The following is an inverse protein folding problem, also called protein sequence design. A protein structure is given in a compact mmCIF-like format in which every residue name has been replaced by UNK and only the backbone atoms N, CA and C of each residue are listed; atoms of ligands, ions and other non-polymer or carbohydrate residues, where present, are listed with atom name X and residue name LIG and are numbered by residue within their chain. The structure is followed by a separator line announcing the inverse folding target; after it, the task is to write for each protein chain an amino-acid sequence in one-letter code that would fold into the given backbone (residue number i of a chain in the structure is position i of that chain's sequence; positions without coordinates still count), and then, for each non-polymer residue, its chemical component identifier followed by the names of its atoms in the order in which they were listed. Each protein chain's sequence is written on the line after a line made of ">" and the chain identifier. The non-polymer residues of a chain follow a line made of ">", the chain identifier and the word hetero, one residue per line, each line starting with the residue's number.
data_IF_455944078575
#
_entry.id   IF_455944078575
#
_cell.length_a   1.000
_cell.length_b   1.000
_cell.length_c   1.000
_cell.angle_alpha   90.00
_cell.angle_beta   90.00
_cell.angle_gamma   90.00
#
_symmetry.space_group_name_H-M   'P 1'
#
loop_
_entity.id
_entity.type
_entity.pdbx_description
1 polymer ?
#
# COMPACT_ATOMS: atom_id res chain seq x y z
N UNK A 1 -35.22 -60.01 -42.44
CA UNK A 1 -34.93 -58.66 -40.88
C UNK A 1 -34.03 -58.62 -39.61
N UNK A 2 -33.92 -60.03 -39.36
CA UNK A 2 -32.74 -60.48 -38.68
C UNK A 2 -30.94 -59.57 -38.62
N UNK A 3 -30.89 -60.19 -40.13
CA UNK A 3 -29.71 -60.04 -40.19
C UNK A 3 -29.14 -58.53 -40.71
N UNK A 4 -29.81 -57.49 -41.40
CA UNK A 4 -29.77 -55.96 -41.33
C UNK A 4 -29.99 -55.40 -39.81
N UNK A 5 -30.55 -55.80 -38.74
CA UNK A 5 -30.65 -55.39 -37.34
C UNK A 5 -28.89 -55.33 -37.16
N UNK A 6 -28.34 -56.78 -37.05
CA UNK A 6 -27.08 -56.97 -36.83
C UNK A 6 -25.96 -56.46 -37.08
N UNK A 7 -26.05 -56.23 -38.50
CA UNK A 7 -25.13 -55.44 -39.42
C UNK A 7 -25.20 -53.41 -38.59
N UNK A 8 -26.76 -52.99 -38.53
CA UNK A 8 -26.51 -51.88 -38.41
C UNK A 8 -26.00 -51.76 -36.70
N UNK A 9 -26.11 -52.78 -35.71
CA UNK A 9 -25.93 -52.92 -33.99
C UNK A 9 -24.41 -52.59 -34.34
N UNK A 10 -23.39 -54.05 -34.92
CA UNK A 10 -22.48 -53.51 -34.84
C UNK A 10 -21.43 -52.56 -36.02
N UNK A 11 -21.97 -51.61 -36.88
CA UNK A 11 -21.48 -50.45 -36.94
C UNK A 11 -21.86 -49.40 -36.15
N UNK A 12 -22.46 -48.94 -35.23
CA UNK A 12 -22.85 -48.48 -34.30
C UNK A 12 -21.84 -48.68 -33.20
N UNK A 13 -21.95 -50.10 -32.58
CA UNK A 13 -20.59 -50.55 -31.73
C UNK A 13 -19.08 -50.06 -32.11
N UNK A 14 -18.53 -50.08 -33.70
CA UNK A 14 -17.47 -49.51 -34.23
C UNK A 14 -17.14 -48.39 -34.03
N UNK A 15 -18.21 -47.44 -34.96
CA UNK A 15 -18.61 -46.25 -34.69
C UNK A 15 -18.41 -45.58 -33.13
N UNK A 16 -19.07 -46.01 -32.06
CA UNK A 16 -18.80 -45.56 -30.72
C UNK A 16 -17.18 -45.97 -30.22
N UNK A 17 -16.09 -46.89 -30.64
CA UNK A 17 -15.22 -47.28 -30.32
C UNK A 17 -14.24 -46.62 -30.97
N UNK A 18 -14.50 -46.41 -32.29
CA UNK A 18 -13.50 -45.38 -32.52
C UNK A 18 -13.22 -43.84 -32.04
N UNK A 19 -14.80 -43.60 -31.51
CA UNK A 19 -15.08 -42.15 -31.11
C UNK A 19 -14.72 -41.85 -29.72
N UNK A 20 -14.35 -42.86 -29.50
CA UNK A 20 -13.59 -43.15 -27.66
C UNK A 20 -12.39 -42.81 -28.14
N UNK A 21 -11.52 -43.74 -29.04
CA UNK A 21 -10.45 -44.09 -29.47
C UNK A 21 -9.11 -42.72 -29.74
N UNK A 22 -10.28 -42.37 -30.74
CA UNK A 22 -10.05 -40.40 -31.35
C UNK A 22 -10.18 -39.44 -29.76
N UNK A 23 -11.00 -39.59 -28.99
CA UNK A 23 -10.99 -39.04 -27.68
C UNK A 23 -9.67 -39.17 -26.94
N UNK A 24 -9.68 -40.09 -26.71
CA UNK A 24 -8.24 -40.55 -25.85
C UNK A 24 -6.56 -40.37 -26.54
N UNK A 25 -7.06 -40.46 -27.59
CA UNK A 25 -5.45 -40.00 -28.53
C UNK A 25 -5.51 -38.09 -28.61
N UNK A 26 -6.30 -37.73 -28.58
CA UNK A 26 -6.26 -36.20 -28.60
C UNK A 26 -6.34 -35.42 -27.41
N UNK A 27 -7.03 -36.53 -26.17
CA UNK A 27 -6.80 -35.85 -24.72
C UNK A 27 -5.12 -35.84 -24.51
N UNK A 28 -4.29 -37.60 -24.98
CA UNK A 28 -3.07 -37.75 -24.87
C UNK A 28 -2.04 -36.33 -25.35
N UNK A 29 -2.29 -36.41 -26.56
CA UNK A 29 -1.55 -35.29 -27.40
C UNK A 29 -2.07 -33.70 -26.92
N UNK A 30 -3.28 -33.70 -26.71
CA UNK A 30 -3.21 -32.16 -25.96
C UNK A 30 -2.80 -32.31 -24.26
N UNK A 31 -2.92 -33.20 -23.23
CA UNK A 31 -2.28 -33.47 -22.11
C UNK A 31 -0.56 -33.24 -22.17
N UNK A 32 0.06 -34.16 -23.42
CA UNK A 32 1.31 -33.61 -23.52
C UNK A 32 1.60 -31.88 -23.75
N UNK A 33 0.84 -31.21 -24.57
CA UNK A 33 0.96 -29.72 -24.81
C UNK A 33 0.53 -28.68 -23.66
N UNK A 34 -0.11 -29.17 -22.69
CA UNK A 34 -0.45 -28.25 -21.44
C UNK A 34 0.60 -28.62 -20.92
N UNK A 35 0.98 -30.15 -20.44
CA UNK A 35 2.38 -30.08 -20.01
C UNK A 35 3.21 -29.36 -20.89
N UNK A 36 3.80 -29.41 -21.78
CA UNK A 36 4.78 -28.84 -22.11
C UNK A 36 4.67 -26.82 -22.10
N UNK A 37 3.54 -26.70 -22.17
CA UNK A 37 2.96 -24.97 -21.59
C UNK A 37 3.57 -24.76 -20.77
N UNK A 38 2.95 -25.74 -19.49
CA UNK A 38 3.12 -25.51 -17.73
C UNK A 38 4.50 -25.59 -17.37
N UNK A 39 5.15 -26.75 -18.06
CA UNK A 39 7.00 -26.84 -17.76
C UNK A 39 7.57 -25.45 -18.51
N UNK A 40 6.89 -24.99 -19.42
CA UNK A 40 8.11 -24.03 -20.45
C UNK A 40 7.25 -22.69 -19.26
N UNK A 41 6.08 -22.30 -19.19
CA UNK A 41 5.62 -21.38 -18.23
C UNK A 41 6.35 -21.27 -16.81
N UNK A 42 6.27 -22.22 -16.08
CA UNK A 42 6.40 -22.89 -14.48
C UNK A 42 8.33 -22.33 -14.57
N UNK A 43 9.14 -23.19 -15.77
CA UNK A 43 10.59 -22.57 -15.74
C UNK A 43 11.07 -21.27 -16.36
N UNK A 44 9.90 -20.65 -16.92
CA UNK A 44 10.44 -19.13 -16.77
C UNK A 44 9.51 -17.88 -16.08
N UNK A 45 8.73 -18.61 -15.05
CA UNK A 45 8.76 -17.80 -13.32
C UNK A 45 10.08 -18.15 -12.66
N UNK A 46 10.21 -19.31 -12.63
CA UNK A 46 11.57 -19.71 -11.78
C UNK A 46 12.58 -18.86 -11.94
N UNK A 47 12.97 -18.94 -13.27
CA UNK A 47 14.19 -18.11 -13.97
C UNK A 47 13.68 -16.22 -13.33
N UNK A 48 12.70 -16.33 -13.37
CA UNK A 48 12.17 -14.67 -12.91
C UNK A 48 12.09 -14.58 -11.38
N UNK A 49 11.73 -15.34 -11.22
CA UNK A 49 11.63 -15.40 -9.32
C UNK A 49 13.04 -15.45 -8.58
N UNK A 50 14.22 -15.67 -9.55
CA UNK A 50 15.34 -15.60 -9.17
C UNK A 50 16.38 -13.97 -9.08
N UNK A 51 15.43 -13.05 -10.04
CA UNK A 51 15.84 -12.11 -9.75
C UNK A 51 15.86 -11.22 -8.58
N UNK A 52 17.00 -10.69 -8.00
CA UNK A 52 16.56 -9.70 -6.91
C UNK A 52 15.83 -8.44 -7.12
N UNK A 53 14.60 -8.31 -6.27
CA UNK A 53 13.22 -7.75 -6.39
C UNK A 53 13.62 -6.14 -6.22
N UNK A 54 13.28 -5.07 -6.53
CA UNK A 54 12.69 -3.91 -6.62
C UNK A 54 12.17 -3.19 -7.09
N UNK A 55 11.18 -3.51 -8.15
CA UNK A 55 10.49 -2.40 -8.84
C UNK A 55 10.93 -1.77 -10.24
N UNK A 56 11.50 -2.59 -11.31
CA UNK A 56 11.64 -2.08 -12.63
C UNK A 56 10.88 -2.41 -13.26
N UNK A 57 11.06 -1.62 -14.29
CA UNK A 57 10.28 -2.09 -15.92
C UNK A 57 10.60 -3.72 -16.02
N UNK A 58 10.82 -4.96 -15.60
CA UNK A 58 11.56 -5.91 -15.99
C UNK A 58 9.84 -6.93 -15.17
N UNK A 59 9.68 -6.19 -14.08
CA UNK A 59 8.89 -6.77 -13.42
C UNK A 59 7.83 -6.73 -13.69
N UNK A 60 7.47 -5.68 -14.52
CA UNK A 60 5.94 -5.66 -15.44
C UNK A 60 6.06 -6.06 -16.32
N UNK A 61 7.13 -6.75 -17.32
CA UNK A 61 7.04 -7.84 -18.33
C UNK A 61 7.15 -9.25 -17.43
N UNK A 62 7.33 -9.69 -16.54
CA UNK A 62 7.55 -10.75 -15.76
C UNK A 62 5.81 -10.84 -15.34
N UNK A 63 5.32 -9.99 -15.09
CA UNK A 63 4.00 -10.27 -14.56
C UNK A 63 2.60 -10.38 -15.70
N UNK A 64 3.53 -9.28 -16.82
CA UNK A 64 3.06 -9.54 -17.74
C UNK A 64 2.87 -10.89 -18.69
N UNK A 65 4.21 -11.70 -18.93
CA UNK A 65 4.81 -12.72 -19.02
C UNK A 65 3.87 -13.97 -18.87
N UNK A 66 3.78 -13.89 -17.46
CA UNK A 66 3.11 -14.85 -16.46
C UNK A 66 1.27 -14.99 -16.90
N UNK A 67 0.82 -13.56 -16.72
CA UNK A 67 -0.85 -13.45 -17.33
C UNK A 67 -0.88 -14.10 -18.82
N UNK A 68 -0.27 -13.84 -19.60
CA UNK A 68 -0.33 -14.19 -21.06
C UNK A 68 -0.44 -15.63 -21.27
N UNK A 69 0.83 -16.22 -20.82
CA UNK A 69 1.12 -17.95 -19.93
C UNK A 69 -0.23 -18.45 -19.66
N UNK A 70 -0.78 -18.07 -18.47
CA UNK A 70 -1.94 -18.26 -17.67
C UNK A 70 -3.42 -18.39 -18.20
N UNK A 71 -3.22 -17.19 -19.40
CA UNK A 71 -4.42 -17.00 -19.94
C UNK A 71 -4.50 -18.02 -21.40
N UNK A 72 -3.22 -18.05 -22.32
CA UNK A 72 -3.21 -18.83 -23.20
C UNK A 72 -3.73 -20.54 -22.53
N UNK A 73 -3.36 -20.69 -21.95
CA UNK A 73 -3.82 -22.45 -21.11
C UNK A 73 -5.22 -22.41 -20.37
N UNK A 74 -5.68 -21.49 -19.93
CA UNK A 74 -6.85 -21.56 -19.50
C UNK A 74 -8.55 -21.01 -20.89
N UNK A 75 -7.83 -20.78 -21.81
CA UNK A 75 -8.64 -19.98 -22.92
C UNK A 75 -8.39 -21.35 -23.79
N UNK A 76 -7.01 -22.21 -23.83
CA UNK A 76 -7.57 -23.41 -24.19
C UNK A 76 -8.17 -24.60 -23.59
N UNK A 77 -8.40 -24.39 -22.40
CA UNK A 77 -9.18 -25.50 -21.24
C UNK A 77 -10.67 -25.44 -21.57
N UNK A 78 -11.04 -24.51 -21.14
CA UNK A 78 -12.21 -23.85 -21.26
C UNK A 78 -12.84 -23.44 -22.66
N UNK A 79 -12.09 -23.43 -24.05
CA UNK A 79 -12.43 -24.06 -25.17
C UNK A 79 -12.79 -25.40 -25.73
N UNK A 80 -12.19 -26.34 -24.92
CA UNK A 80 -12.13 -27.59 -24.96
C UNK A 80 -13.35 -27.99 -24.21
N UNK A 81 -13.51 -27.50 -22.98
CA UNK A 81 -14.51 -28.16 -22.42
C UNK A 81 -16.19 -27.59 -22.93
N UNK A 82 -15.79 -26.23 -23.30
CA UNK A 82 -17.41 -25.78 -23.98
C UNK A 82 -17.61 -25.90 -25.55
N UNK A 83 -16.23 -26.46 -26.26
CA UNK A 83 -16.96 -26.78 -27.43
C UNK A 83 -15.54 -27.80 -28.01
N UNK A 84 -16.15 -29.25 -27.32
CA UNK A 84 -14.90 -30.30 -27.80
C UNK A 84 -15.12 -30.52 -29.11
N UNK A 85 -15.96 -30.29 -30.02
CA UNK A 85 -16.29 -30.30 -30.95
C UNK A 85 -16.05 -29.87 -32.06
N UNK A 86 -15.27 -28.29 -31.93
CA UNK A 86 -14.57 -27.78 -32.78
C UNK A 86 -13.25 -27.67 -32.60
N UNK A 87 -12.40 -28.48 -33.99
CA UNK A 87 -11.53 -28.48 -34.27
C UNK A 87 -11.06 -27.40 -35.32
N UNK A 88 -9.55 -26.44 -35.06
CA UNK A 88 -9.10 -26.07 -36.21
C UNK A 88 -8.45 -26.49 -37.10
N UNK A 89 -7.84 -27.95 -37.30
CA UNK A 89 -7.91 -28.63 -38.13
C UNK A 89 -9.05 -28.94 -39.02
N UNK A 90 -10.15 -29.20 -38.35
CA UNK A 90 -10.73 -29.89 -39.22
C UNK A 90 -11.58 -28.40 -40.11
N UNK A 91 -11.42 -27.29 -39.01
CA UNK A 91 -12.45 -25.84 -39.85
C UNK A 91 -11.07 -25.74 -40.90
N UNK A 92 -9.85 -25.89 -41.11
CA UNK A 92 -8.87 -25.60 -42.04
C UNK A 92 -9.44 -26.27 -43.42
N UNK A 93 -9.51 -27.90 -42.53
CA UNK A 93 -10.18 -28.80 -44.79
C UNK A 93 -11.15 -28.45 -44.31
N UNK A 94 -12.08 -27.99 -43.82
CA UNK A 94 -13.55 -27.69 -44.11
C UNK A 94 -13.62 -26.12 -45.16
N UNK A 95 -12.84 -24.79 -44.46
CA UNK A 95 -12.92 -24.01 -45.61
C UNK A 95 -12.33 -24.02 -46.96
N UNK A 96 -11.65 -24.95 -47.43
CA UNK A 96 -12.19 -25.18 -48.65
C UNK A 96 -12.98 -25.71 -49.60
N UNK A 97 -13.99 -26.53 -48.58
CA UNK A 97 -15.21 -26.52 -49.69
C UNK A 97 -16.63 -25.86 -48.61
N UNK A 98 -16.48 -25.29 -47.72
CA UNK A 98 -17.55 -24.50 -47.33
C UNK A 98 -17.07 -23.04 -46.01
N UNK A 99 -16.44 -22.12 -47.24
CA UNK A 99 -15.98 -21.20 -46.60
C UNK A 99 -16.15 -20.53 -45.71
N UNK A 100 -17.56 -19.95 -46.19
CA UNK A 100 -18.48 -19.14 -44.98
C UNK A 100 -18.78 -19.61 -43.43
N UNK A 101 -19.45 -21.34 -43.79
CA UNK A 101 -19.82 -21.59 -42.65
C UNK A 101 -18.07 -21.70 -41.86
N UNK A 102 -17.23 -22.26 -42.29
CA UNK A 102 -15.76 -21.90 -41.11
C UNK A 102 -15.74 -20.47 -41.02
N UNK A 103 -15.08 -19.84 -41.87
CA UNK A 103 -15.49 -18.36 -41.49
C UNK A 103 -16.01 -17.77 -40.17
N UNK A 104 -17.48 -18.07 -40.12
CA UNK A 104 -18.35 -18.69 -39.11
C UNK A 104 -17.78 -18.55 -37.94
N UNK A 105 -17.57 -20.22 -37.67
CA UNK A 105 -17.41 -20.51 -36.33
C UNK A 105 -15.66 -19.88 -35.78
N UNK A 106 -14.56 -19.56 -37.33
CA UNK A 106 -13.61 -19.39 -36.86
C UNK A 106 -13.24 -18.03 -36.14
N UNK A 107 -14.61 -17.01 -36.65
CA UNK A 107 -14.47 -16.00 -36.18
C UNK A 107 -15.40 -16.04 -34.79
N UNK A 108 -16.13 -16.52 -33.93
CA UNK A 108 -16.84 -16.89 -33.22
C UNK A 108 -15.96 -17.54 -32.03
N UNK A 109 -14.91 -18.47 -32.44
CA UNK A 109 -13.51 -18.88 -31.83
C UNK A 109 -12.79 -17.82 -31.58
N UNK A 110 -12.49 -17.02 -32.24
CA UNK A 110 -11.42 -15.64 -32.03
C UNK A 110 -12.38 -14.41 -30.80
N UNK A 111 -13.43 -14.76 -31.55
CA UNK A 111 -14.69 -13.75 -30.42
C UNK A 111 -14.61 -14.03 -28.96
N UNK A 112 -14.41 -15.26 -28.50
CA UNK A 112 -15.07 -16.04 -27.72
C UNK A 112 -13.21 -15.34 -26.96
N UNK A 113 -12.10 -15.74 -27.20
CA UNK A 113 -10.93 -15.86 -26.89
C UNK A 113 -10.87 -14.24 -26.38
N UNK A 114 -10.80 -13.54 -27.02
CA UNK A 114 -10.92 -11.88 -26.99
C UNK A 114 -12.14 -11.50 -25.94
N UNK A 115 -13.01 -11.80 -25.87
CA UNK A 115 -13.90 -11.85 -24.65
C UNK A 115 -13.31 -12.61 -23.54
N UNK A 116 -12.64 -13.86 -23.73
CA UNK A 116 -11.94 -14.11 -22.25
C UNK A 116 -10.52 -13.18 -21.58
N UNK A 117 -10.53 -12.91 -23.03
CA UNK A 117 -8.91 -11.71 -22.41
C UNK A 117 -9.54 -10.57 -21.89
N UNK A 118 -10.83 -9.55 -22.80
CA UNK A 118 -11.06 -9.01 -21.60
C UNK A 118 -10.99 -8.84 -20.40
N UNK A 119 -12.39 -9.76 -20.07
CA UNK A 119 -12.30 -10.33 -18.71
C UNK A 119 -11.23 -10.29 -17.65
N UNK A 120 -10.56 -11.35 -18.60
CA UNK A 120 -9.02 -11.47 -17.73
C UNK A 120 -8.25 -9.87 -16.99
N UNK A 121 -8.19 -8.91 -17.92
CA UNK A 121 -7.61 -8.11 -18.03
C UNK A 121 -8.61 -7.16 -17.65
N UNK A 122 -9.58 -6.82 -17.62
CA UNK A 122 -10.42 -5.71 -16.89
C UNK A 122 -10.80 -6.75 -15.20
N UNK A 123 -10.27 -7.97 -15.14
CA UNK A 123 -10.09 -8.57 -13.73
C UNK A 123 -8.62 -7.99 -12.82
N UNK A 124 -7.85 -7.82 -14.05
CA UNK A 124 -6.31 -7.38 -13.35
C UNK A 124 -6.17 -5.84 -13.20
N UNK A 125 -7.13 -5.15 -14.12
CA UNK A 125 -7.36 -3.11 -14.29
C UNK A 125 -8.31 -3.13 -12.91
N UNK A 126 -9.20 -3.59 -12.93
CA UNK A 126 -9.79 -3.80 -11.72
C UNK A 126 -8.36 -3.39 -10.68
N UNK A 127 -8.63 -1.81 -9.73
CA UNK A 127 -7.33 -1.73 -8.71
C UNK A 127 -7.51 -3.00 -8.02
N UNK A 128 -6.04 -3.47 -8.16
CA UNK A 128 -6.51 -4.73 -7.15
C UNK A 128 -6.02 -3.84 -5.74
N UNK A 129 -6.66 -4.51 -5.06
CA UNK A 129 -6.82 -4.13 -2.97
C UNK A 129 -5.23 -3.14 -2.71
N UNK A 130 -4.89 -2.16 -3.66
CA UNK A 130 -4.44 -1.23 -2.82
C UNK A 130 -5.71 -0.38 -2.66
N UNK A 131 -6.18 -0.22 -1.00
CA UNK A 131 -7.44 0.55 -1.12
C UNK A 131 -6.77 2.03 -1.59
N UNK A 132 -7.67 2.62 -2.49
CA UNK A 132 -7.48 4.01 -3.51
C UNK A 132 -7.50 4.67 -1.98
N UNK A 133 -6.43 5.72 -1.85
CA UNK A 133 -6.52 6.21 -0.78
C UNK A 133 -7.67 7.22 -0.72
N UNK A 134 -8.80 8.07 0.34
CA UNK A 134 -10.26 8.41 -0.10
C UNK A 134 -10.06 9.91 -0.98
N UNK A 135 -10.60 10.34 -1.60
CA UNK A 135 -10.84 11.59 -1.97
C UNK A 135 -10.68 12.71 -1.15
N UNK A 136 -10.07 14.04 -1.89
CA UNK A 136 -10.42 15.35 -0.70
C UNK A 136 -9.12 15.13 0.60
N UNK A 137 -8.13 14.65 0.24
CA UNK A 137 -6.82 14.51 0.73
C UNK A 137 -6.46 15.79 -0.20
N UNK A 138 -4.95 16.50 0.33
CA UNK A 138 -4.26 17.49 -0.28
C UNK A 138 -3.23 16.27 -1.71
N UNK A 139 -2.91 17.24 -2.67
CA UNK A 139 -2.44 16.69 -3.68
C UNK A 139 -0.87 16.02 -3.08
N UNK A 140 0.11 16.10 -2.35
CA UNK A 140 1.35 15.78 -2.28
C UNK A 140 0.93 14.39 -1.30
N UNK A 141 -0.37 14.41 -0.52
CA UNK A 141 -0.53 13.05 0.44
C UNK A 141 -1.06 11.73 -0.22
N UNK A 142 -1.26 12.46 -1.40
CA UNK A 142 -1.53 10.79 -2.04
C UNK A 142 0.07 10.17 -2.84
N UNK A 143 0.95 11.05 -2.73
CA UNK A 143 2.16 10.42 -2.73
C UNK A 143 2.86 10.36 -1.78
N UNK A 144 3.09 10.93 -0.24
CA UNK A 144 3.78 10.67 0.71
C UNK A 144 3.07 10.35 1.74
N UNK A 145 1.53 10.13 1.45
CA UNK A 145 0.99 9.27 2.76
C UNK A 145 1.26 7.93 2.85
N UNK A 146 1.63 7.06 2.05
CA UNK A 146 1.66 5.68 1.77
C UNK A 146 3.30 5.54 2.36
N UNK A 147 4.02 6.45 2.03
CA UNK A 147 5.52 5.98 2.40
C UNK A 147 5.56 6.44 3.77
N UNK A 148 4.65 7.21 4.78
CA UNK A 148 4.72 7.52 6.21
C UNK A 148 4.04 6.08 6.25
N UNK A 149 3.03 5.97 5.89
CA UNK A 149 2.54 4.39 6.94
C UNK A 149 3.19 3.23 6.58
N UNK A 150 3.73 3.20 5.46
CA UNK A 150 5.45 1.97 5.01
C UNK A 150 5.94 1.90 6.02
N UNK A 151 6.81 2.98 6.35
CA UNK A 151 8.10 3.50 7.45
C UNK A 151 7.30 3.56 8.93
N UNK A 152 5.90 3.76 8.86
CA UNK A 152 5.26 3.09 10.35
C UNK A 152 4.80 1.63 10.27
N UNK A 153 4.37 0.84 9.67
CA UNK A 153 4.38 -0.44 9.95
C UNK A 153 5.88 -1.21 10.06
N UNK A 154 6.65 -0.63 9.64
CA UNK A 154 8.37 -1.73 9.17
C UNK A 154 8.80 -1.03 10.69
N UNK A 155 8.16 0.29 11.13
CA UNK A 155 9.38 0.51 12.30
C UNK A 155 8.46 0.64 13.75
N UNK A 156 7.13 0.62 13.99
CA UNK A 156 6.42 0.53 14.77
C UNK A 156 5.28 0.18 14.26
N UNK A 157 4.69 -1.40 14.28
CA UNK A 157 3.80 -1.97 13.56
C UNK A 157 2.37 -2.05 14.58
N UNK A 158 2.74 -1.95 15.59
CA UNK A 158 1.88 -1.90 16.91
C UNK A 158 1.12 -0.46 17.30
N UNK A 159 1.79 0.51 16.15
CA UNK A 159 1.10 1.84 16.54
C UNK A 159 -0.17 2.38 16.68
N UNK A 160 -0.72 2.54 17.99
CA UNK A 160 -2.12 2.61 18.56
C UNK A 160 -2.93 3.17 17.16
N UNK A 161 -3.11 4.48 16.51
CA UNK A 161 -3.54 5.26 15.97
C UNK A 161 -2.72 5.86 14.70
N UNK A 162 -2.77 5.19 13.66
CA UNK A 162 -1.69 5.71 12.20
C UNK A 162 -1.82 7.33 11.92
N UNK A 163 -3.59 7.66 12.12
CA UNK A 163 -4.28 8.64 11.43
C UNK A 163 -3.65 9.71 12.24
N UNK A 164 -2.83 9.51 13.21
CA UNK A 164 -2.07 10.52 14.21
C UNK A 164 -1.08 11.33 13.24
N UNK A 165 -0.13 10.38 13.20
CA UNK A 165 1.13 10.51 12.14
C UNK A 165 0.52 10.94 10.88
N UNK A 166 -0.33 11.09 9.94
CA UNK A 166 -0.55 12.02 9.10
C UNK A 166 -0.77 12.78 9.14
N UNK A 167 -1.95 13.03 10.59
CA UNK A 167 -2.76 14.43 10.92
C UNK A 167 -1.35 15.58 11.42
N UNK A 168 -0.03 14.95 12.04
CA UNK A 168 1.11 15.53 12.25
C UNK A 168 1.74 16.04 11.54
N UNK A 169 2.07 14.98 9.89
CA UNK A 169 2.42 15.60 8.79
C UNK A 169 1.37 16.62 8.23
N UNK A 170 0.27 16.67 8.36
CA UNK A 170 -0.73 17.88 7.66
C UNK A 170 -0.70 19.26 8.64
N UNK A 171 -0.32 19.15 10.43
CA UNK A 171 -0.53 20.10 11.15
C UNK A 171 1.26 20.88 10.93
N UNK A 172 2.68 19.80 10.66
CA UNK A 172 3.84 20.13 10.50
C UNK A 172 3.86 21.33 8.81
N UNK A 173 3.69 20.96 7.44
CA UNK A 173 3.40 21.04 6.25
C UNK A 173 2.52 21.72 5.82
N UNK A 174 1.13 22.38 6.63
CA UNK A 174 -0.02 22.30 5.36
C UNK A 174 -0.21 24.31 6.74
N UNK A 175 0.41 25.14 6.05
CA UNK A 175 -0.54 26.59 6.38
C UNK A 175 -1.85 26.36 5.81
N UNK A 176 -2.45 26.14 4.71
CA UNK A 176 -3.23 25.34 4.20
C UNK A 176 -3.70 24.04 3.63
N UNK A 177 -5.00 23.50 3.42
CA UNK A 177 -5.25 22.54 2.63
C UNK A 177 -4.72 22.35 1.60
N UNK A 178 -4.87 23.47 0.78
CA UNK A 178 -4.62 24.05 -0.91
C UNK A 178 -3.11 24.29 -1.16
N UNK A 179 -2.22 24.30 -0.01
CA UNK A 179 -0.67 25.20 -0.02
C UNK A 179 0.31 24.33 -0.37
N UNK A 180 1.11 24.48 -1.84
CA UNK A 180 1.87 23.68 -2.42
C UNK A 180 2.77 23.12 -1.76
N UNK A 181 3.33 23.85 -0.07
CA UNK A 181 3.78 22.95 1.41
C UNK A 181 3.39 22.28 1.43
N UNK A 182 2.01 22.05 1.67
CA UNK A 182 0.99 21.12 2.37
C UNK A 182 1.25 19.48 1.88
N UNK A 183 1.48 18.64 2.66
CA UNK A 183 2.14 17.38 2.71
C UNK A 183 3.71 17.21 1.75
N UNK A 184 4.39 18.24 1.59
CA UNK A 184 5.48 18.18 0.75
C UNK A 184 6.60 18.09 1.45
N UNK A 185 7.70 16.82 0.99
CA UNK A 185 9.24 16.55 1.46
C UNK A 185 9.59 17.38 1.51
N UNK A 186 9.56 18.93 0.61
CA UNK A 186 10.27 20.17 0.46
C UNK A 186 9.44 21.38 1.20
N UNK A 187 8.25 21.52 2.19
CA UNK A 187 8.01 21.64 3.38
C UNK A 187 9.51 22.34 4.39
N UNK A 188 9.27 23.71 3.98
CA UNK A 188 10.55 23.95 4.61
C UNK A 188 10.05 25.33 5.71
N UNK A 189 10.67 25.23 6.84
CA UNK A 189 10.37 26.88 7.78
C UNK A 189 11.85 27.34 8.24
N UNK A 190 12.14 28.31 7.29
CA UNK A 190 13.78 28.61 7.20
C UNK A 190 13.72 30.09 7.72
N UNK A 191 14.19 30.11 8.91
CA UNK A 191 14.09 31.69 10.11
C UNK A 191 15.79 31.83 10.04
N UNK A 192 16.22 32.47 10.37
CA UNK A 192 17.55 32.83 10.91
C UNK A 192 17.96 32.09 12.70
N UNK A 193 16.52 31.81 13.28
CA UNK A 193 16.82 31.10 14.91
C UNK A 193 16.71 29.60 14.18
N UNK A 194 15.88 29.32 13.19
CA UNK A 194 15.79 27.96 12.98
C UNK A 194 15.79 27.21 11.56
N UNK A 195 15.76 26.04 11.16
CA UNK A 195 15.81 25.58 9.82
C UNK A 195 15.05 24.48 10.29
N UNK A 196 13.42 23.79 10.29
CA UNK A 196 12.71 22.94 10.30
C UNK A 196 12.56 22.35 8.39
N UNK A 197 12.64 21.14 8.67
CA UNK A 197 12.23 20.15 7.29
C UNK A 197 11.45 19.53 7.38
N UNK A 198 10.78 19.17 5.67
CA UNK A 198 10.01 18.15 5.42
C UNK A 198 8.88 17.69 6.37
N UNK A 199 8.38 16.28 5.99
CA UNK A 199 7.43 15.72 6.32
C UNK A 199 6.64 15.98 8.07
N UNK A 200 8.07 15.94 8.52
CA UNK A 200 8.09 15.74 10.32
C UNK A 200 8.79 17.20 10.39
N UNK A 201 8.99 18.23 10.09
CA UNK A 201 9.59 19.30 10.48
C UNK A 201 10.92 19.73 10.90
N UNK A 202 11.52 18.53 10.61
CA UNK A 202 13.13 18.01 11.59
C UNK A 202 14.05 18.85 11.45
N UNK A 203 14.07 19.59 12.54
CA UNK A 203 14.87 21.04 13.01
C UNK A 203 16.20 20.78 13.60
N UNK A 204 16.61 21.92 13.36
CA UNK A 204 18.54 22.62 13.41
C UNK A 204 18.19 23.99 13.76
N UNK A 205 18.99 24.01 15.00
CA UNK A 205 18.75 25.58 15.77
C UNK A 205 20.35 25.99 15.78
N UNK A 206 20.55 27.10 16.64
CA UNK A 206 22.00 27.32 17.19
C UNK A 206 22.59 26.15 18.46
N UNK A 207 21.22 25.50 19.03
CA UNK A 207 21.12 24.87 20.45
C UNK A 207 21.42 23.63 20.03
N UNK A 208 20.50 22.82 19.15
CA UNK A 208 20.33 21.69 18.82
C UNK A 208 20.06 21.49 17.37
N UNK A 209 19.92 20.03 17.24
CA UNK A 209 20.15 19.09 15.77
C UNK A 209 19.68 17.91 15.36
N UNK A 210 18.17 17.99 15.12
CA UNK A 210 17.13 16.69 15.38
C UNK A 210 17.60 15.66 14.69
N UNK A 211 18.15 16.27 13.18
CA UNK A 211 18.69 15.13 12.48
C UNK A 211 19.81 14.68 12.87
N UNK A 212 20.85 15.39 12.98
CA UNK A 212 21.90 14.74 14.06
C UNK A 212 21.75 14.02 14.81
N UNK A 213 20.92 14.11 15.93
CA UNK A 213 20.70 13.48 16.90
C UNK A 213 19.75 12.07 16.41
N UNK A 214 18.86 12.40 16.08
CA UNK A 214 18.44 11.20 16.01
C UNK A 214 19.24 9.94 14.88
N UNK A 215 20.26 10.47 14.04
CA UNK A 215 21.49 9.65 13.30
C UNK A 215 22.16 9.13 14.11
N UNK A 216 22.29 9.64 15.37
CA UNK A 216 23.28 9.04 16.22
C UNK A 216 22.83 8.23 17.25
N UNK A 217 21.30 8.05 17.23
CA UNK A 217 20.40 6.86 17.96
C UNK A 217 20.10 5.71 16.42
N UNK A 218 19.85 5.87 15.45
CA UNK A 218 19.83 5.51 14.50
C UNK A 218 20.73 5.00 13.24
N UNK A 219 21.81 4.95 12.94
CA UNK A 219 23.00 5.18 11.54
C UNK A 219 22.36 4.56 10.91
N UNK A 220 22.50 3.27 11.13
CA UNK A 220 22.25 2.40 10.03
C UNK A 220 20.50 2.84 9.28
N UNK A 221 20.18 3.35 10.14
CA UNK A 221 18.42 3.11 9.30
C UNK A 221 18.32 4.88 8.61
N UNK A 222 19.27 5.86 9.24
CA UNK A 222 18.98 7.32 8.81
C UNK A 222 20.63 7.40 7.75
N UNK A 223 21.01 6.33 6.90
CA UNK A 223 22.08 6.46 6.45
C UNK A 223 21.55 7.28 5.05
N UNK A 224 23.29 7.75 4.79
CA UNK A 224 22.76 8.55 3.63
C UNK A 224 21.70 10.01 4.26
N UNK A 225 21.11 10.65 4.91
CA UNK A 225 20.35 11.30 5.11
C UNK A 225 21.82 12.62 5.53
N UNK A 226 21.59 13.88 5.39
CA UNK A 226 22.06 14.81 5.68
C UNK A 226 21.34 16.15 5.70
N UNK A 227 21.96 17.75 5.89
CA UNK A 227 21.45 18.76 6.02
C UNK A 227 21.61 19.16 4.28
N UNK A 228 22.75 18.50 3.77
CA UNK A 228 22.63 19.03 2.05
C UNK A 228 21.48 17.62 1.69
N UNK A 229 20.99 16.81 2.06
CA UNK A 229 20.02 16.13 1.44
C UNK A 229 19.10 15.72 2.00
N UNK A 230 18.54 17.15 2.35
CA UNK A 230 17.35 16.87 3.20
C UNK A 230 16.13 16.31 2.78
N UNK A 231 15.86 16.59 1.93
CA UNK A 231 14.49 16.13 1.25
C UNK A 231 13.96 14.71 0.46
N UNK A 232 14.77 14.04 1.31
CA UNK A 232 14.22 12.31 1.28
C UNK A 232 13.28 11.90 1.76
N UNK A 233 11.99 11.79 1.20
CA UNK A 233 10.62 11.30 1.93
C UNK A 233 10.99 10.39 2.75
N UNK A 234 11.37 9.48 2.11
CA UNK A 234 11.59 8.58 3.04
C UNK A 234 12.21 8.34 4.00
N UNK A 235 13.46 8.90 4.19
CA UNK A 235 14.03 9.04 5.26
C UNK A 235 13.20 10.14 6.34
N UNK A 236 12.87 11.21 6.01
CA UNK A 236 12.07 12.15 6.44
C UNK A 236 10.62 11.08 7.46
N UNK A 237 9.73 10.59 6.72
CA UNK A 237 9.03 9.96 6.99
C UNK A 237 9.70 8.59 8.46
N UNK A 238 10.66 8.15 7.83
CA UNK A 238 10.98 7.17 8.82
C UNK A 238 11.64 8.16 10.09
N UNK A 239 12.19 9.59 9.84
CA UNK A 239 12.36 9.89 11.46
C UNK A 239 11.83 10.31 11.92
N UNK A 240 10.53 10.95 11.35
CA UNK A 240 9.05 11.20 11.59
C UNK A 240 8.80 9.74 13.32
N UNK A 241 8.58 8.48 12.66
CA UNK A 241 8.30 7.50 12.93
C UNK A 241 8.83 7.68 14.65
N UNK A 242 10.36 7.19 13.97
CA UNK A 242 11.09 7.33 15.08
C UNK A 242 11.75 7.75 16.13
N UNK A 243 10.87 9.35 15.88
CA UNK A 243 11.03 10.21 16.91
C UNK A 243 9.57 10.05 17.67
N UNK A 244 8.46 9.96 16.94
CA UNK A 244 7.00 9.87 17.97
C UNK A 244 7.44 8.83 18.69
N UNK A 245 7.99 7.70 18.08
CA UNK A 245 7.80 6.37 19.40
C UNK A 245 9.02 6.69 20.54
N UNK A 246 10.55 7.62 19.96
CA UNK A 246 10.95 8.16 20.97
C UNK A 246 10.33 8.90 21.98
N UNK A 247 9.47 9.45 21.66
CA UNK A 247 8.65 10.09 22.90
C UNK A 247 7.59 9.47 22.91
N UNK A 248 6.97 8.19 22.86
CA UNK A 248 5.75 7.79 23.04
C UNK A 248 6.19 6.51 23.75
N UNK A 249 7.35 5.83 23.63
CA UNK A 249 8.09 4.68 24.52
C UNK A 249 7.96 4.95 25.82
N UNK A 250 7.93 5.84 26.68
CA UNK A 250 8.77 6.66 27.55
C UNK A 250 7.74 6.94 28.66
N UNK A 251 6.61 7.63 27.89
CA UNK A 251 4.96 7.55 28.66
C UNK A 251 4.52 6.64 29.48
N UNK A 252 4.67 6.36 30.85
CA UNK A 252 3.93 5.40 31.30
C UNK A 252 2.69 6.04 32.24
N UNK A 253 1.77 4.77 32.60
CA UNK A 253 0.69 5.41 33.23
C UNK A 253 -0.48 6.46 32.75
N UNK A 254 -0.27 6.78 31.28
CA UNK A 254 -1.14 7.59 30.88
C UNK A 254 -2.55 6.39 30.57
N UNK A 255 -4.02 7.60 30.58
CA UNK A 255 -5.09 6.23 31.16
C UNK A 255 -5.92 5.62 29.69
N UNK A 256 -5.36 6.02 28.95
CA UNK A 256 -5.53 5.35 27.36
C UNK A 256 -4.20 5.90 26.44
N UNK A 257 -4.16 5.18 25.38
CA UNK A 257 -3.33 4.99 24.73
C UNK A 257 -3.43 6.17 23.33
N UNK A 258 -4.73 7.14 23.66
CA UNK A 258 -5.35 8.48 22.84
C UNK A 258 -4.72 9.69 23.67
N UNK A 259 -4.80 9.37 25.14
CA UNK A 259 -4.14 10.41 26.15
C UNK A 259 -2.46 9.95 25.93
N UNK A 260 -2.01 8.97 26.15
CA UNK A 260 -0.56 8.62 25.39
C UNK A 260 0.00 9.13 24.45
N UNK A 261 -0.82 8.97 23.41
CA UNK A 261 -0.01 10.01 21.79
C UNK A 261 -0.20 10.63 22.16
N UNK A 262 -1.18 11.78 22.89
CA UNK A 262 -1.51 13.23 22.97
C UNK A 262 -0.11 13.72 23.85
N UNK A 263 0.17 13.22 24.70
CA UNK A 263 1.66 13.45 25.81
C UNK A 263 2.70 13.33 25.13
N UNK A 264 2.72 11.96 24.01
CA UNK A 264 4.32 11.95 22.84
C UNK A 264 4.33 12.96 22.16
N UNK A 265 2.71 13.67 21.28
CA UNK A 265 3.07 14.87 20.65
C UNK A 265 3.23 16.00 21.33
N UNK A 266 3.23 15.88 23.04
CA UNK A 266 3.84 17.20 23.36
C UNK A 266 5.11 17.20 23.51
N UNK A 267 5.70 15.74 23.71
CA UNK A 267 6.81 15.77 23.70
C UNK A 267 7.87 15.90 22.91
N UNK A 268 6.99 15.33 21.48
CA UNK A 268 7.89 15.26 20.32
C UNK A 268 7.97 17.45 19.81
N UNK A 269 6.73 18.00 20.09
CA UNK A 269 7.14 19.42 19.83
C UNK A 269 7.84 20.24 20.87
N UNK A 270 8.00 20.28 21.47
CA UNK A 270 8.23 20.78 23.18
C UNK A 270 9.27 19.70 24.08
N UNK A 271 9.91 18.63 23.72
CA UNK A 271 10.65 17.84 24.12
C UNK A 271 10.32 17.20 25.22
N UNK A 272 11.17 16.18 25.81
CA UNK A 272 10.84 15.46 27.33
C UNK A 272 10.48 16.28 28.42
N UNK A 273 11.60 16.71 28.70
CA UNK A 273 11.66 18.18 30.41
C UNK A 273 10.24 18.64 30.05
N UNK A 274 9.58 19.31 28.92
CA UNK A 274 8.34 19.97 29.15
C UNK A 274 7.24 18.84 29.14
N UNK A 275 7.02 18.00 28.86
CA UNK A 275 6.18 17.03 29.06
C UNK A 275 6.21 16.47 30.59
N UNK A 276 7.39 16.27 31.30
CA UNK A 276 7.90 15.38 32.83
C UNK A 276 7.22 16.93 33.34
N UNK A 277 7.52 18.38 33.30
CA UNK A 277 7.27 19.32 34.44
C UNK A 277 5.85 19.44 34.20
N UNK A 278 4.95 19.39 32.97
CA UNK A 278 3.56 19.80 32.76
C UNK A 278 2.69 18.36 33.59
N UNK A 279 3.10 17.15 33.98
CA UNK A 279 3.14 16.22 34.19
C UNK A 279 3.00 16.41 35.74
N UNK A 280 4.70 16.75 36.24
CA UNK A 280 4.58 17.08 37.50
C UNK A 280 3.52 18.02 38.58
N UNK A 281 2.94 19.36 37.41
CA UNK A 281 2.79 20.18 37.48
C UNK A 281 1.57 19.88 37.75
N UNK A 282 0.69 19.35 37.10
CA UNK A 282 -1.11 18.48 36.96
C UNK A 282 -0.78 17.91 38.36
N UNK A 283 0.40 16.44 38.60
CA UNK A 283 -0.26 15.85 39.90
C UNK A 283 -0.14 16.71 41.26
N UNK A 284 0.26 18.05 41.15
CA UNK A 284 0.45 18.59 41.95
C UNK A 284 -0.85 19.89 42.13
N UNK A 285 -1.43 20.13 41.36
CA UNK A 285 -2.92 20.74 41.44
C UNK A 285 -4.24 19.74 41.65
N UNK A 286 -4.62 20.46 42.54
CA UNK A 286 -6.26 19.66 43.13
C UNK A 286 -6.85 19.20 41.51
N UNK A 287 -7.70 18.08 41.71
CA UNK A 287 -8.22 18.22 40.69
C UNK A 287 -7.93 17.77 39.24
N UNK A 288 -6.46 17.71 38.92
CA UNK A 288 -5.58 17.33 38.02
C UNK A 288 -5.23 15.57 38.14
N UNK A 289 -5.51 15.03 36.79
CA UNK A 289 -5.21 13.40 36.35
C UNK A 289 -3.86 13.96 35.87
N UNK A 290 -2.98 13.11 36.09
CA UNK A 290 -1.48 13.39 35.29
C UNK A 290 -1.20 12.06 34.41
N UNK A 291 -2.50 10.96 34.40
CA UNK A 291 -2.88 10.37 33.45
C UNK A 291 -3.44 10.43 32.14
N UNK A 292 -4.17 12.04 32.42
CA UNK A 292 -4.68 12.18 31.27
C UNK A 292 -4.25 13.93 30.62
N UNK A 293 -3.93 13.60 29.07
CA UNK A 293 -3.30 14.78 28.53
C UNK A 293 -4.93 15.82 28.37
N UNK A 294 -5.86 15.73 28.00
CA UNK A 294 -7.45 16.28 27.91
C UNK A 294 -7.77 16.59 29.12
N UNK A 295 -8.35 17.62 29.00
CA UNK A 295 -9.10 18.49 30.52
C UNK A 295 -7.79 18.52 32.00
N UNK A 296 -6.60 18.34 31.80
CA UNK A 296 -6.14 17.64 32.92
C UNK A 296 -4.68 18.76 32.00
N UNK A 297 -3.39 17.35 32.07
CA UNK A 297 -2.16 18.43 31.84
C UNK A 297 -1.79 19.18 30.65
N UNK A 298 -3.09 19.28 29.88
CA UNK A 298 -2.92 20.77 28.95
C UNK A 298 -3.21 21.93 29.62
N UNK A 299 -4.32 21.68 30.57
CA UNK A 299 -4.83 22.82 31.35
C UNK A 299 -4.05 23.20 32.88
N UNK A 300 -2.78 22.31 33.17
CA UNK A 300 -1.65 22.41 34.57
C UNK A 300 -1.18 23.90 34.00
N UNK A 301 -0.69 24.38 34.86
CA UNK A 301 0.09 25.73 34.60
C UNK A 301 1.46 25.39 34.08
N UNK A 302 1.81 26.17 33.29
CA UNK A 302 2.73 25.93 32.05
C UNK A 302 4.06 26.22 32.64
N UNK A 303 5.16 25.92 32.79
CA UNK A 303 6.91 26.27 32.42
C UNK A 303 7.39 27.52 32.43
N UNK A 304 6.49 28.03 31.04
CA UNK A 304 7.26 28.90 30.43
C UNK A 304 5.95 29.87 29.97
N UNK A 305 5.83 31.12 30.28
CA UNK A 305 5.02 31.87 29.75
C UNK A 305 5.66 33.01 28.65
N UNK A 306 6.79 32.48 28.25
CA UNK A 306 7.83 33.65 27.23
C UNK A 306 6.84 33.56 26.13
N UNK A 307 7.26 34.74 25.14
CA UNK A 307 6.66 34.49 23.98
C UNK A 307 7.61 33.74 23.34
N UNK A 308 7.05 32.91 21.96
CA UNK A 308 8.00 32.09 21.17
C UNK A 308 7.96 33.24 19.67
N UNK A 309 6.87 32.90 19.18
CA UNK A 309 6.66 33.02 17.87
C UNK A 309 4.89 34.28 18.08
N UNK A 310 5.44 35.45 17.85
CA UNK A 310 4.64 36.48 17.99
C UNK A 310 3.83 36.89 19.68
N UNK A 311 2.59 36.66 19.62
CA UNK A 311 2.36 37.18 21.32
C UNK A 311 2.20 35.72 21.50
N UNK A 312 2.57 34.19 21.03
CA UNK A 312 2.17 33.12 21.54
C UNK A 312 3.52 32.41 22.05
N UNK A 313 3.35 32.21 23.64
CA UNK A 313 4.18 31.44 24.65
C UNK A 313 4.23 29.87 23.82
N UNK A 314 5.94 29.35 23.83
CA UNK A 314 6.11 27.88 23.51
C UNK A 314 5.00 27.24 24.74
N UNK A 315 4.80 27.39 25.48
CA UNK A 315 3.91 26.61 26.26
C UNK A 315 2.78 26.41 25.47
N UNK A 316 1.72 28.12 25.07
CA UNK A 316 0.43 27.65 24.11
C UNK A 316 0.51 27.07 23.03
N UNK A 317 1.35 26.94 22.23
CA UNK A 317 2.21 26.52 21.10
C UNK A 317 1.95 24.64 21.08
N UNK A 318 2.62 24.18 21.83
CA UNK A 318 2.56 22.81 22.10
C UNK A 318 1.65 22.00 22.82
N UNK A 319 0.73 23.13 23.65
CA UNK A 319 -0.80 22.47 23.90
C UNK A 319 -1.61 22.59 22.37
N UNK A 320 -1.84 23.81 21.68
CA UNK A 320 -2.03 23.81 20.37
C UNK A 320 -1.84 22.91 19.60
N UNK A 321 -0.63 22.36 19.70
CA UNK A 321 -0.09 21.52 18.44
C UNK A 321 -0.84 19.95 18.76
N UNK A 322 -0.95 19.82 20.02
CA UNK A 322 -1.58 18.14 20.46
C UNK A 322 -2.95 18.68 20.10
N UNK A 323 -3.67 19.65 20.76
CA UNK A 323 -5.19 19.66 20.00
C UNK A 323 -5.62 19.81 18.56
N UNK A 324 -4.85 20.21 17.84
CA UNK A 324 -4.84 20.82 15.95
C UNK A 324 -4.37 19.43 15.69
N UNK A 325 -3.67 18.63 16.40
CA UNK A 325 -3.41 17.32 15.17
C UNK A 325 -4.68 16.22 16.07
N UNK A 326 -5.12 16.02 17.26
CA UNK A 326 -5.56 15.05 17.62
C UNK A 326 -7.27 15.48 17.37
N UNK A 327 -7.74 16.67 17.38
CA UNK A 327 -8.87 17.12 17.79
C UNK A 327 -9.36 17.53 15.97
N UNK A 328 -8.69 18.24 15.53
CA UNK A 328 -8.88 19.28 14.25
C UNK A 328 -8.60 18.40 12.67
N UNK A 329 -7.24 17.87 12.86
CA UNK A 329 -6.69 16.76 11.74
C UNK A 329 -6.63 15.67 11.27
N UNK A 330 -6.81 14.82 12.60
CA UNK A 330 -6.56 13.63 12.63
C UNK A 330 -8.43 12.84 11.89
N UNK A 331 -8.98 13.84 12.03
CA UNK A 331 -10.70 13.01 11.61
C UNK A 331 -10.65 12.82 10.10
N UNK A 332 -9.62 13.95 9.71
CA UNK A 332 -9.84 13.35 7.71
C UNK A 332 -8.90 11.76 7.39
N UNK A 333 -7.92 11.46 8.25
CA UNK A 333 -6.79 10.10 8.30
C UNK A 333 -7.54 9.24 8.91
N UNK A 334 -8.83 9.14 9.42
CA UNK A 334 -9.54 7.68 10.24
C UNK A 334 -9.38 6.74 9.98
N UNK A 335 -9.77 6.44 8.65
CA UNK A 335 -9.27 5.14 7.89
C UNK A 335 -7.80 4.29 7.94
N UNK A 336 -7.30 5.38 8.40
CA UNK A 336 -6.18 4.60 8.35
C UNK A 336 -5.90 3.46 9.71
N UNK A 337 -6.77 3.73 10.07
CA UNK A 337 -6.92 2.86 11.71
C UNK A 337 -7.86 1.31 11.70
N UNK A 338 -8.69 1.99 10.99
CA UNK A 338 -8.91 1.10 10.38
C UNK A 338 -8.52 -0.29 10.03
N UNK A 339 -7.75 -0.05 9.15
CA UNK A 339 -6.91 -0.95 8.02
C UNK A 339 -5.37 -1.22 9.27
N UNK A 340 -5.48 -0.44 9.90
CA UNK A 340 -4.30 -1.23 11.24
C UNK A 340 -4.84 -2.02 11.75
N UNK A 341 -6.30 -2.71 12.29
CA UNK A 341 -6.99 -4.18 12.96
C UNK A 341 -7.41 -5.32 12.42
N UNK A 342 -6.70 -5.48 11.41
CA UNK A 342 -7.11 -6.46 10.29
C UNK A 342 -5.97 -6.69 9.62
#
# INVERSE_FOLDING_TARGET
>A
MLSLLSTRLRLAGRRHWQALHHLRRDLASDCARLLLLALVGGASLLALNRLSWSGTPGDLLSALAFVLAAMVLLGHVLRRILFPRVQLGLLLASAQREPLASAIVFAAVVMFKACLLLAFVLMFISPGHAAALPGGLPDNAYRNLPIVIGEQRALWPDHPAPSVLAAQVEQETCPSLKSKSCWSERAELKTPRERGVGLGQVTRTARFDTLSDLKRQHSRLLAGWSWDKPYDARLQARALVLQDKRCYDPVRGAADEAERLAMALNCYNAGPGMLAISRSRCAAQDGCDPSRWFGNVEKADGPSRKAGYGQRSFYGISREYVSNIMLKRRGRYRFLDATARS
#
